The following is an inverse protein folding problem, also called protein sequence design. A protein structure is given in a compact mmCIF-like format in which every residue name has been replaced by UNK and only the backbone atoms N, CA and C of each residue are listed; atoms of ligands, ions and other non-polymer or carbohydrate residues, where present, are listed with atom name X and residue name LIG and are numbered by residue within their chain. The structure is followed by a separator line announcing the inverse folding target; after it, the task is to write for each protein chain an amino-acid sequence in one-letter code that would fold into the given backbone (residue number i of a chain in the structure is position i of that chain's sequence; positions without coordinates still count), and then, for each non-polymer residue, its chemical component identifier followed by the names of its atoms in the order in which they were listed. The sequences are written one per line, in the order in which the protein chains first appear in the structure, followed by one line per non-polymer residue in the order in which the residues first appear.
data_IF_985510677374
#
_entry.id   IF_985510677374
#
_cell.length_a   1.000
_cell.length_b   1.000
_cell.length_c   1.000
_cell.angle_alpha   90.00
_cell.angle_beta   90.00
_cell.angle_gamma   90.00
#
_symmetry.space_group_name_H-M   'P 1'
#
loop_
_entity.id
_entity.type
_entity.pdbx_description
1 polymer ?
#
# COMPACT_ATOMS: atom_id res chain seq x y z
N UNK A 1 -12.46 -26.02 -6.67
CA UNK A 1 -11.68 -25.71 -5.91
C UNK A 1 -11.31 -24.85 -5.12
N UNK A 2 -11.09 -24.55 -3.81
CA UNK A 2 -10.72 -23.49 -2.91
C UNK A 2 -8.94 -23.30 -3.44
N UNK A 3 -8.72 -22.11 -3.76
CA UNK A 3 -7.38 -21.95 -3.50
C UNK A 3 -6.09 -22.14 -2.15
N UNK A 4 -5.06 -23.18 -2.91
CA UNK A 4 -4.44 -23.48 -1.58
C UNK A 4 -3.32 -22.66 -1.37
N UNK A 5 -2.68 -21.45 -0.84
CA UNK A 5 -1.58 -20.88 -0.75
C UNK A 5 -0.33 -21.93 -0.43
N UNK A 6 0.61 -21.62 -1.21
CA UNK A 6 1.92 -22.25 -1.60
C UNK A 6 2.76 -21.99 -0.27
N UNK A 7 3.66 -22.99 0.30
CA UNK A 7 4.65 -22.57 1.34
C UNK A 7 5.88 -22.10 1.34
N UNK A 8 6.14 -22.74 -0.13
CA UNK A 8 7.69 -22.70 -0.77
C UNK A 8 7.54 -22.17 -2.04
N UNK A 9 8.79 -21.93 -2.61
CA UNK A 9 8.63 -21.23 -4.35
C UNK A 9 10.10 -21.95 -4.61
N UNK A 10 10.18 -22.42 -5.90
CA UNK A 10 11.89 -23.12 -6.29
C UNK A 10 12.10 -22.08 -7.57
N UNK A 11 13.43 -21.13 -6.82
CA UNK A 11 13.66 -20.02 -7.54
C UNK A 11 15.16 -20.50 -8.20
N UNK A 12 15.38 -20.34 -9.40
CA UNK A 12 16.42 -20.39 -10.16
C UNK A 12 17.75 -18.97 -10.04
N UNK A 13 18.55 -19.10 -9.35
CA UNK A 13 19.60 -18.32 -9.01
C UNK A 13 20.50 -17.95 -9.96
N UNK A 14 20.81 -16.76 -10.27
CA UNK A 14 21.83 -16.43 -11.61
C UNK A 14 22.48 -14.87 -11.14
N UNK A 15 24.04 -15.25 -11.14
CA UNK A 15 24.34 -13.63 -11.50
C UNK A 15 23.70 -12.77 -11.82
N UNK A 16 23.89 -11.39 -11.01
CA UNK A 16 22.88 -10.46 -11.34
C UNK A 16 23.63 -9.01 -11.48
N UNK A 17 23.24 -8.64 -12.49
CA UNK A 17 23.77 -6.86 -12.88
C UNK A 17 23.58 -6.29 -11.60
N UNK A 18 24.07 -5.24 -11.77
CA UNK A 18 24.22 -3.87 -10.26
C UNK A 18 22.21 -3.05 -10.52
N UNK A 19 21.79 -3.19 -11.73
CA UNK A 19 20.37 -3.15 -11.83
C UNK A 19 19.29 -4.56 -11.51
N UNK A 20 19.96 -5.35 -11.18
CA UNK A 20 19.38 -6.94 -11.08
C UNK A 20 18.35 -7.35 -11.82
N UNK A 21 19.32 -7.41 -13.29
CA UNK A 21 18.87 -8.16 -14.34
C UNK A 21 20.03 -9.46 -14.43
N UNK A 22 20.29 -10.51 -15.46
CA UNK A 22 20.60 -11.46 -15.08
C UNK A 22 22.00 -11.04 -15.99
N UNK A 23 23.33 -11.38 -15.08
CA UNK A 23 24.52 -10.93 -16.03
C UNK A 23 24.71 -11.84 -17.24
N UNK A 24 25.05 -11.65 -18.39
CA UNK A 24 26.00 -12.43 -19.40
C UNK A 24 27.14 -12.75 -19.03
N UNK A 25 27.50 -13.77 -19.56
CA UNK A 25 27.08 -15.33 -20.10
C UNK A 25 26.02 -16.07 -18.21
N UNK A 26 24.83 -15.82 -18.54
CA UNK A 26 24.27 -16.52 -17.61
C UNK A 26 24.60 -17.93 -17.11
N UNK A 27 25.04 -17.79 -16.21
CA UNK A 27 25.54 -18.10 -14.90
C UNK A 27 24.71 -18.32 -13.57
N UNK A 28 24.42 -20.05 -13.26
CA UNK A 28 23.50 -20.36 -12.00
C UNK A 28 24.71 -20.21 -11.04
N UNK A 29 24.13 -19.77 -10.00
CA UNK A 29 24.68 -19.75 -8.64
C UNK A 29 25.14 -21.53 -8.09
N UNK A 30 26.16 -21.31 -7.43
CA UNK A 30 26.53 -22.59 -6.75
C UNK A 30 26.82 -22.53 -5.44
N UNK A 31 27.26 -23.84 -4.95
CA UNK A 31 28.04 -23.95 -3.98
C UNK A 31 29.53 -23.19 -3.66
N UNK A 32 29.53 -21.82 -3.10
CA UNK A 32 31.06 -21.47 -2.77
C UNK A 32 31.31 -19.81 -3.79
N UNK A 33 30.25 -20.04 -4.26
CA UNK A 33 30.21 -18.52 -5.17
C UNK A 33 29.68 -17.63 -3.90
N UNK A 34 30.33 -16.20 -4.71
CA UNK A 34 30.37 -15.18 -3.60
C UNK A 34 29.89 -13.84 -4.38
N UNK A 35 29.60 -14.12 -5.98
CA UNK A 35 29.11 -12.65 -6.74
C UNK A 35 27.43 -12.17 -6.64
N UNK A 36 27.37 -11.16 -6.76
CA UNK A 36 26.00 -11.03 -6.63
C UNK A 36 24.98 -11.48 -7.05
N UNK A 37 24.20 -11.22 -6.49
CA UNK A 37 22.55 -12.49 -6.93
C UNK A 37 23.00 -13.90 -6.47
N UNK A 38 24.03 -14.24 -5.87
CA UNK A 38 24.03 -15.30 -4.97
C UNK A 38 24.05 -15.49 -3.56
N UNK A 39 24.60 -13.88 -3.33
CA UNK A 39 24.49 -13.57 -1.76
C UNK A 39 24.23 -11.86 -1.89
N UNK A 40 23.95 -11.24 -1.12
CA UNK A 40 24.04 -9.99 -0.53
C UNK A 40 25.40 -9.95 0.03
N UNK A 41 26.47 -10.73 0.78
CA UNK A 41 27.36 -10.54 1.22
C UNK A 41 28.59 -10.55 0.24
N UNK A 42 28.92 -10.08 -0.79
CA UNK A 42 30.05 -9.88 -1.83
C UNK A 42 31.10 -9.02 -1.83
N UNK A 43 32.24 -9.10 -2.36
CA UNK A 43 32.95 -8.00 -2.36
C UNK A 43 33.35 -7.50 -3.71
N UNK A 44 32.03 -7.24 -5.03
CA UNK A 44 32.19 -7.29 -5.86
C UNK A 44 31.99 -5.22 -6.09
N UNK A 45 33.42 -4.31 -6.61
CA UNK A 45 33.23 -3.22 -6.77
C UNK A 45 31.77 -2.88 -7.68
N UNK A 46 30.96 -1.73 -7.53
CA UNK A 46 29.69 -1.11 -8.34
C UNK A 46 28.72 -2.09 -7.84
N UNK A 47 28.25 -3.08 -7.26
CA UNK A 47 27.72 -3.52 -7.24
C UNK A 47 27.06 -3.62 -5.42
N UNK A 48 25.51 -3.34 -4.85
CA UNK A 48 24.98 -2.96 -4.21
C UNK A 48 24.83 -3.94 -2.76
N UNK A 49 26.88 -4.98 -2.75
CA UNK A 49 26.87 -6.12 -1.92
C UNK A 49 27.12 -4.88 -0.28
N UNK A 50 26.97 -5.71 0.64
CA UNK A 50 27.50 -5.69 2.08
C UNK A 50 28.75 -6.02 1.91
N UNK A 51 29.64 -4.98 2.51
CA UNK A 51 31.33 -5.51 2.27
C UNK A 51 31.83 -5.71 3.96
N UNK A 52 31.07 -5.51 4.80
CA UNK A 52 31.76 -6.22 6.17
C UNK A 52 32.24 -7.74 6.19
N UNK A 53 31.75 -8.51 5.26
CA UNK A 53 31.77 -9.82 5.20
C UNK A 53 31.71 -10.79 3.77
N UNK A 54 32.52 -11.47 3.28
CA UNK A 54 31.85 -11.85 2.25
C UNK A 54 31.52 -13.58 2.61
N UNK A 55 30.00 -14.05 2.02
CA UNK A 55 29.69 -15.10 2.28
C UNK A 55 28.75 -15.67 1.01
N UNK A 56 29.61 -17.14 0.81
CA UNK A 56 28.65 -18.01 -0.39
C UNK A 56 27.08 -17.91 -0.14
N UNK A 57 26.71 -18.24 -1.73
CA UNK A 57 25.74 -18.38 -1.78
C UNK A 57 25.21 -19.77 -0.61
N UNK A 58 24.03 -19.73 0.06
CA UNK A 58 23.64 -20.24 1.31
C UNK A 58 22.99 -21.74 0.59
N UNK A 59 22.74 -22.01 -0.21
CA UNK A 59 21.96 -23.28 -1.37
C UNK A 59 22.61 -24.14 -1.88
N UNK A 60 22.63 -25.66 -1.12
CA UNK A 60 23.03 -26.82 -1.90
C UNK A 60 22.16 -27.20 -3.27
N UNK A 61 21.36 -26.89 -3.70
CA UNK A 61 20.73 -27.02 -5.48
C UNK A 61 20.32 -25.73 -5.51
N UNK A 62 20.59 -25.79 -7.23
CA UNK A 62 19.71 -25.17 -7.47
C UNK A 62 19.29 -25.33 -8.68
N UNK A 63 18.05 -25.05 -9.21
CA UNK A 63 16.93 -24.20 -8.38
C UNK A 63 16.91 -24.12 -6.77
N UNK A 64 16.81 -23.75 -6.10
CA UNK A 64 16.95 -23.24 -4.59
C UNK A 64 14.82 -23.39 -4.27
N UNK A 65 14.77 -24.37 -3.21
CA UNK A 65 13.22 -24.35 -3.16
C UNK A 65 13.16 -23.78 -1.43
N UNK A 66 13.04 -22.81 -1.38
CA UNK A 66 12.95 -22.08 -0.15
C UNK A 66 11.38 -21.36 0.29
N UNK A 67 11.31 -21.06 1.65
CA UNK A 67 9.94 -20.67 1.97
C UNK A 67 9.85 -19.51 1.90
N UNK A 68 8.70 -19.64 1.39
CA UNK A 68 8.03 -18.01 0.80
C UNK A 68 8.22 -16.58 1.94
N UNK A 69 7.74 -17.30 3.06
CA UNK A 69 7.53 -16.42 4.44
C UNK A 69 8.53 -16.44 4.95
N UNK A 70 9.68 -17.19 5.37
CA UNK A 70 10.54 -16.80 6.35
C UNK A 70 12.22 -17.12 5.28
N UNK A 71 11.94 -16.35 4.17
CA UNK A 71 13.48 -16.80 3.44
C UNK A 71 12.99 -15.47 2.36
N UNK A 72 12.47 -15.88 1.28
CA UNK A 72 12.43 -15.51 -0.30
C UNK A 72 11.55 -14.32 0.25
N UNK A 73 11.03 -13.52 0.88
CA UNK A 73 9.87 -12.71 0.92
C UNK A 73 10.93 -11.35 2.25
N UNK A 74 11.47 -12.45 2.95
CA UNK A 74 12.56 -11.73 3.70
C UNK A 74 13.52 -10.90 3.31
N UNK A 75 13.99 -11.11 1.71
CA UNK A 75 14.82 -10.90 1.18
C UNK A 75 14.27 -10.09 -0.37
N UNK A 76 13.07 -10.10 -0.85
CA UNK A 76 12.58 -9.64 -1.65
C UNK A 76 11.86 -8.09 -1.74
N UNK A 77 11.53 -8.22 -0.10
CA UNK A 77 10.76 -6.81 -0.07
C UNK A 77 11.83 -5.65 -0.12
N UNK A 78 12.80 -5.67 1.36
CA UNK A 78 13.67 -4.93 1.29
C UNK A 78 14.48 -4.48 0.17
N UNK A 79 14.83 -5.85 -1.02
CA UNK A 79 15.56 -5.29 -2.48
C UNK A 79 14.61 -4.74 -3.47
N UNK A 80 13.48 -4.82 -3.72
CA UNK A 80 12.02 -4.42 -4.41
C UNK A 80 12.17 -2.74 -3.41
N UNK A 81 12.05 -2.55 -2.51
CA UNK A 81 11.49 -1.46 -1.66
C UNK A 81 12.57 -1.03 -0.56
N UNK A 82 13.67 -0.21 -0.79
CA UNK A 82 13.93 0.06 0.51
C UNK A 82 13.15 0.36 1.94
N UNK A 83 13.95 -0.34 3.34
CA UNK A 83 12.99 0.35 3.81
C UNK A 83 13.27 1.50 4.52
N UNK A 84 14.28 1.73 4.50
CA UNK A 84 14.62 3.55 5.23
C UNK A 84 13.68 4.95 4.74
N UNK A 85 14.08 4.85 3.02
CA UNK A 85 12.96 6.12 2.93
C UNK A 85 11.63 5.50 2.62
N UNK A 86 10.99 4.55 2.61
CA UNK A 86 9.80 4.57 2.90
C UNK A 86 8.78 4.10 4.33
N UNK A 87 7.36 4.77 3.95
CA UNK A 87 6.92 4.21 5.24
C UNK A 87 6.56 2.68 5.51
N UNK A 88 6.68 2.09 6.65
CA UNK A 88 6.43 1.09 7.07
C UNK A 88 4.63 0.64 6.01
N UNK A 89 3.89 1.03 6.14
CA UNK A 89 2.71 0.89 5.18
C UNK A 89 2.67 0.71 3.90
N UNK A 90 3.68 1.31 3.68
CA UNK A 90 4.06 1.12 2.32
C UNK A 90 4.74 -0.38 1.87
N UNK A 91 5.80 -0.43 2.86
CA UNK A 91 6.24 -1.52 2.53
C UNK A 91 5.55 -2.84 2.96
N UNK A 92 4.46 -2.95 3.85
CA UNK A 92 3.36 -3.89 3.98
C UNK A 92 2.37 -4.17 2.57
N UNK A 93 2.67 -3.00 1.81
CA UNK A 93 1.88 -2.96 0.55
C UNK A 93 2.48 -3.83 -0.18
N UNK A 94 3.93 -3.36 -0.46
CA UNK A 94 5.05 -4.41 -1.13
C UNK A 94 4.64 -5.93 -0.93
N UNK A 95 4.99 -6.13 0.65
CA UNK A 95 5.45 -7.51 1.22
C UNK A 95 3.86 -8.56 0.38
N UNK A 96 2.60 -8.00 0.48
CA UNK A 96 1.55 -8.14 0.03
C UNK A 96 1.26 -8.22 -1.72
N UNK A 97 2.20 -7.38 -2.27
CA UNK A 97 2.10 -7.11 -3.83
C UNK A 97 2.88 -8.43 -3.78
N UNK A 98 3.63 -8.20 -3.45
CA UNK A 98 5.23 -9.47 -3.71
C UNK A 98 4.59 -11.10 -3.54
N UNK A 99 4.04 -11.11 -2.26
CA UNK A 99 3.53 -12.69 -1.81
C UNK A 99 2.24 -12.96 -3.03
N UNK A 100 1.74 -11.70 -3.44
CA UNK A 100 0.84 -12.22 -4.46
C UNK A 100 0.95 -12.26 -5.90
N UNK A 101 2.32 -12.02 -6.36
CA UNK A 101 2.83 -12.19 -7.12
C UNK A 101 3.81 -13.46 -7.89
N UNK A 102 4.46 -13.90 -6.38
CA UNK A 102 5.07 -15.21 -6.53
C UNK A 102 4.07 -16.62 -6.55
N UNK A 103 2.30 -16.14 -5.30
CA UNK A 103 1.61 -17.35 -5.59
C UNK A 103 1.05 -17.45 -6.96
N UNK A 104 0.88 -16.35 -7.90
CA UNK A 104 0.19 -16.11 -9.15
C UNK A 104 0.97 -17.28 -9.75
N UNK A 105 2.99 -16.77 -10.02
CA UNK A 105 3.71 -17.32 -11.11
C UNK A 105 3.92 -18.98 -10.30
N UNK A 106 3.56 -19.28 -9.21
CA UNK A 106 3.63 -20.69 -8.80
C UNK A 106 2.60 -21.64 -9.25
N UNK A 107 1.52 -20.84 -9.43
CA UNK A 107 -0.07 -21.34 -9.71
C UNK A 107 0.45 -21.62 -11.06
N UNK A 108 0.80 -20.81 -12.20
CA UNK A 108 0.73 -21.17 -13.85
C UNK A 108 2.25 -21.92 -13.98
N UNK A 109 2.98 -22.51 -13.10
CA UNK A 109 3.95 -23.40 -12.97
C UNK A 109 4.99 -22.91 -13.68
N UNK A 110 5.22 -21.47 -13.87
CA UNK A 110 6.25 -20.43 -13.79
C UNK A 110 7.62 -21.04 -13.70
N UNK A 111 8.98 -21.33 -14.55
CA UNK A 111 10.39 -20.85 -13.86
C UNK A 111 10.59 -19.85 -13.53
N UNK A 112 10.32 -19.88 -12.14
CA UNK A 112 10.26 -18.13 -11.29
C UNK A 112 12.00 -18.17 -11.57
N UNK A 113 12.88 -16.81 -11.56
CA UNK A 113 14.27 -16.93 -11.49
C UNK A 113 14.64 -15.34 -10.77
N UNK A 114 15.81 -15.00 -10.44
CA UNK A 114 15.68 -14.30 -8.78
C UNK A 114 16.26 -12.98 -9.93
N UNK A 115 15.77 -12.66 -10.89
CA UNK A 115 16.15 -11.33 -11.71
C UNK A 115 14.68 -10.05 -11.44
N UNK A 116 15.19 -9.03 -12.18
CA UNK A 116 14.17 -8.57 -12.48
C UNK A 116 12.81 -8.77 -13.07
N UNK A 117 13.03 -9.77 -13.98
CA UNK A 117 12.16 -10.08 -15.10
C UNK A 117 11.13 -10.51 -13.98
N UNK A 118 11.44 -10.89 -13.00
CA UNK A 118 10.04 -11.51 -11.73
C UNK A 118 10.57 -10.49 -10.40
N UNK A 119 11.12 -10.76 -9.72
CA UNK A 119 11.22 -9.80 -8.62
C UNK A 119 12.92 -10.34 -8.13
N UNK A 120 13.45 -9.32 -7.98
CA UNK A 120 14.99 -9.22 -7.21
C UNK A 120 15.12 -10.33 -5.87
N UNK A 121 15.42 -11.70 -6.02
CA UNK A 121 15.97 -11.93 -4.44
C UNK A 121 17.26 -12.27 -4.80
N UNK A 122 17.70 -11.40 -3.82
CA UNK A 122 19.56 -11.69 -3.50
C UNK A 122 19.30 -12.30 -2.34
N UNK A 123 19.89 -13.33 -2.24
CA UNK A 123 20.02 -14.38 -0.73
C UNK A 123 20.45 -13.68 0.42
N UNK A 124 20.35 -13.67 1.43
CA UNK A 124 21.13 -12.58 2.84
C UNK A 124 20.74 -10.98 2.64
N UNK A 125 19.64 -10.85 1.84
CA UNK A 125 19.23 -9.50 1.94
C UNK A 125 18.71 -8.41 3.12
N UNK A 126 18.28 -9.46 3.51
CA UNK A 126 17.95 -9.66 5.23
C UNK A 126 18.45 -8.91 6.30
N UNK A 127 19.36 -10.07 6.02
CA UNK A 127 20.55 -9.91 7.15
C UNK A 127 21.55 -8.66 6.81
N UNK A 128 21.54 -8.71 5.36
CA UNK A 128 22.20 -7.08 5.22
C UNK A 128 21.44 -5.61 5.42
N UNK A 129 20.61 -5.55 5.63
CA UNK A 129 19.91 -4.13 6.08
C UNK A 129 20.42 -4.10 7.48
N UNK A 130 20.95 -2.23 6.68
CA UNK A 130 21.88 -1.72 7.78
C UNK A 130 21.08 -1.77 9.73
N UNK A 131 21.72 -1.52 11.07
CA UNK A 131 23.07 -2.50 10.71
C UNK A 131 23.37 -3.43 10.99
N UNK A 132 23.86 -4.26 9.43
CA UNK A 132 23.83 -5.92 9.56
C UNK A 132 23.96 -6.54 10.49
N UNK A 133 23.16 -7.46 10.85
CA UNK A 133 22.50 -8.34 11.62
C UNK A 133 21.93 -9.60 11.61
N UNK A 134 22.59 -10.95 11.96
CA UNK A 134 22.03 -12.08 11.82
C UNK A 134 21.29 -12.78 12.98
N UNK A 135 19.60 -13.41 12.37
CA UNK A 135 19.08 -13.57 13.57
C UNK A 135 19.75 -14.79 14.22
N UNK A 136 19.17 -14.42 15.16
CA UNK A 136 19.50 -15.73 16.26
C UNK A 136 18.50 -16.91 16.23
N UNK A 137 17.20 -17.01 15.68
CA UNK A 137 16.55 -18.16 15.26
C UNK A 137 16.76 -18.24 13.52
N UNK A 138 17.53 -18.49 12.76
CA UNK A 138 17.83 -18.68 11.29
C UNK A 138 16.81 -19.81 10.38
N UNK A 139 15.99 -20.02 11.67
CA UNK A 139 15.13 -20.92 10.97
C UNK A 139 13.44 -20.50 11.10
N UNK A 140 13.60 -19.42 11.56
CA UNK A 140 12.33 -18.26 11.68
C UNK A 140 12.55 -17.18 12.24
N UNK A 141 13.07 -16.12 11.24
CA UNK A 141 14.04 -14.69 11.54
C UNK A 141 12.96 -13.94 11.90
N UNK A 142 11.60 -13.56 11.79
CA UNK A 142 11.13 -12.73 12.41
C UNK A 142 11.24 -13.19 14.00
N UNK A 143 11.36 -14.81 14.34
CA UNK A 143 11.02 -14.46 15.80
C UNK A 143 12.21 -14.61 16.31
N UNK A 144 12.83 -13.82 16.03
CA UNK A 144 14.70 -13.50 16.67
C UNK A 144 14.54 -12.33 17.49
N UNK A 145 14.99 -12.65 18.62
CA UNK A 145 15.45 -11.57 19.50
C UNK A 145 16.28 -10.53 19.60
N UNK A 146 17.48 -10.61 18.46
CA UNK A 146 18.39 -9.69 18.39
C UNK A 146 18.20 -8.50 16.97
N UNK A 147 16.57 -9.04 16.20
CA UNK A 147 16.37 -8.11 14.89
C UNK A 147 17.06 -6.46 14.97
N UNK A 148 17.19 -5.70 14.19
CA UNK A 148 17.65 -4.76 13.98
C UNK A 148 16.53 -3.81 13.63
N UNK A 149 15.74 -2.63 13.88
CA UNK A 149 15.10 -1.88 13.27
C UNK A 149 14.39 -2.05 11.45
N UNK A 150 15.34 -2.25 10.94
CA UNK A 150 14.95 -2.37 9.39
C UNK A 150 14.47 -3.68 9.22
N UNK A 151 15.09 -4.58 9.80
CA UNK A 151 14.55 -6.25 9.94
C UNK A 151 13.03 -6.66 10.43
N UNK A 152 12.41 -5.24 11.60
CA UNK A 152 11.56 -5.36 12.26
C UNK A 152 10.43 -5.13 11.71
N UNK A 153 11.03 -3.73 10.74
CA UNK A 153 9.71 -3.29 9.88
C UNK A 153 9.69 -4.15 8.51
N UNK A 154 10.18 -5.48 8.13
CA UNK A 154 10.49 -6.41 7.09
C UNK A 154 9.64 -7.39 7.97
N UNK A 155 9.65 -8.10 8.80
CA UNK A 155 8.81 -8.99 9.48
C UNK A 155 7.80 -8.51 9.63
N UNK A 156 7.18 -7.20 10.34
CA UNK A 156 5.83 -6.41 10.50
C UNK A 156 4.94 -6.38 9.42
N UNK A 157 6.05 -5.91 7.92
CA UNK A 157 4.99 -6.34 6.78
C UNK A 157 4.75 -7.59 6.44
N UNK A 158 5.74 -8.85 6.54
CA UNK A 158 5.43 -9.95 6.42
C UNK A 158 4.90 -10.72 6.59
N UNK A 159 4.87 -10.68 8.02
CA UNK A 159 3.82 -11.37 8.97
C UNK A 159 2.14 -11.67 8.81
N UNK A 160 1.94 -10.37 8.03
CA UNK A 160 0.81 -10.68 7.72
C UNK A 160 0.73 -11.50 6.28
N UNK A 161 0.26 -13.07 5.96
CA UNK A 161 0.76 -13.83 5.48
C UNK A 161 -1.00 -13.31 4.17
N UNK A 162 -1.14 -11.60 4.10
CA UNK A 162 -2.12 -11.22 3.25
C UNK A 162 -1.80 -11.33 1.99
N UNK A 163 -2.73 -11.67 0.74
CA UNK A 163 -2.29 -11.52 -0.76
C UNK A 163 -3.46 -11.01 -1.35
N UNK A 164 -3.28 -10.81 -3.08
CA UNK A 164 -4.28 -10.13 -3.45
C UNK A 164 -5.11 -11.18 -4.41
N UNK A 165 -6.48 -10.91 -4.08
CA UNK A 165 -7.25 -12.21 -4.77
C UNK A 165 -8.07 -11.71 -6.01
N UNK A 166 -8.40 -12.47 -7.39
CA UNK A 166 -9.02 -11.13 -8.21
C UNK A 166 -10.23 -12.58 -8.93
N UNK A 167 -10.66 -12.16 -9.23
CA UNK A 167 -11.67 -12.69 -9.72
C UNK A 167 -13.28 -12.32 -10.01
N UNK A 168 -14.33 -12.90 -10.61
CA UNK A 168 -15.52 -12.32 -11.08
C UNK A 168 -16.03 -12.71 -9.50
N UNK A 169 -16.29 -13.46 -8.96
CA UNK A 169 -17.13 -13.86 -7.86
C UNK A 169 -16.26 -13.29 -6.42
N UNK A 170 -16.96 -13.01 -5.12
CA UNK A 170 -16.35 -12.62 -4.00
C UNK A 170 -15.57 -13.83 -3.19
N UNK A 171 -16.30 -14.74 -4.00
CA UNK A 171 -15.35 -15.97 -2.92
C UNK A 171 -14.43 -15.87 -3.98
N UNK A 172 -13.83 -15.69 -5.52
CA UNK A 172 -12.88 -16.13 -6.12
C UNK A 172 -11.33 -15.76 -5.65
N UNK A 173 -10.42 -16.92 -5.05
CA UNK A 173 -9.55 -16.82 -4.11
C UNK A 173 -7.86 -16.92 -5.35
N UNK A 174 -7.91 -17.02 -5.83
CA UNK A 174 -6.70 -17.05 -6.81
C UNK A 174 -6.04 -15.49 -6.81
N UNK A 175 -4.50 -16.04 -6.45
CA UNK A 175 -3.73 -14.92 -6.33
C UNK A 175 -3.71 -14.04 -7.69
N UNK A 176 -4.10 -12.85 -7.90
CA UNK A 176 -3.56 -11.84 -9.02
C UNK A 176 -2.08 -11.76 -8.93
N UNK A 177 -1.90 -11.82 -10.75
CA UNK A 177 -0.38 -11.37 -11.08
C UNK A 177 -0.51 -9.68 -10.64
N UNK A 178 0.21 -9.34 -9.32
CA UNK A 178 0.26 -7.80 -8.94
C UNK A 178 1.76 -7.41 -9.34
N UNK A 179 1.80 -6.75 -10.86
CA UNK A 179 2.59 -5.74 -10.89
C UNK A 179 3.08 -4.86 -10.53
N UNK A 180 4.18 -4.23 -9.73
CA UNK A 180 4.52 -3.07 -9.27
C UNK A 180 5.95 -2.21 -10.01
N UNK A 181 6.38 -1.30 -10.02
CA UNK A 181 7.11 -0.37 -10.60
C UNK A 181 7.83 0.90 -9.51
N UNK A 182 8.58 1.27 -9.61
CA UNK A 182 9.44 2.48 -8.99
C UNK A 182 8.72 3.83 -9.23
N UNK A 183 8.19 4.29 -9.79
CA UNK A 183 7.63 5.67 -10.10
C UNK A 183 6.74 5.75 -11.38
N UNK A 184 5.57 6.95 -11.26
CA UNK A 184 4.71 7.46 -12.49
C UNK A 184 4.47 8.63 -11.73
N UNK A 185 4.15 9.84 -12.70
CA UNK A 185 3.79 11.21 -12.85
C UNK A 185 2.32 10.76 -13.25
N UNK A 186 1.39 11.30 -11.73
CA UNK A 186 -0.02 11.37 -12.24
C UNK A 186 -1.21 9.88 -12.04
N UNK A 187 -0.33 9.45 -12.65
CA UNK A 187 -1.42 7.91 -13.55
C UNK A 187 -0.59 7.44 -13.76
N UNK A 188 -0.78 5.75 -13.21
CA UNK A 188 -0.76 4.62 -13.95
C UNK A 188 -0.96 4.19 -14.97
N UNK A 189 -0.25 3.33 -16.14
CA UNK A 189 -0.66 2.98 -17.55
C UNK A 189 -1.25 1.35 -17.35
N UNK A 190 -2.20 1.12 -18.30
CA UNK A 190 -2.86 -0.26 -18.15
C UNK A 190 -2.36 -1.24 -18.66
N UNK A 191 -2.74 -2.32 -17.86
CA UNK A 191 -1.86 -3.28 -18.16
C UNK A 191 -2.82 -5.02 -18.90
N UNK A 192 -1.73 -6.29 -19.05
CA UNK A 192 -2.17 -7.24 -19.56
C UNK A 192 -3.81 -7.82 -18.57
N UNK A 193 -3.70 -7.36 -17.51
CA UNK A 193 -5.36 -7.74 -16.39
C UNK A 193 -6.02 -6.71 -16.21
N UNK A 194 -7.58 -7.46 -15.96
CA UNK A 194 -8.81 -6.42 -15.78
C UNK A 194 -9.00 -5.94 -14.73
N UNK A 195 -7.83 -6.01 -13.67
CA UNK A 195 -7.54 -5.06 -12.44
C UNK A 195 -6.14 -4.28 -12.46
N UNK A 196 -5.57 -4.67 -13.79
CA UNK A 196 -4.27 -3.46 -13.90
C UNK A 196 -4.32 -2.40 -15.30
N UNK A 197 -5.65 -1.54 -14.29
CA UNK A 197 -6.18 -0.39 -15.21
C UNK A 197 -5.60 0.93 -14.57
N UNK A 198 -5.12 1.64 -15.68
CA UNK A 198 -5.15 3.17 -15.44
C UNK A 198 -5.80 3.64 -14.72
N UNK A 199 -5.20 4.23 -13.39
CA UNK A 199 -5.63 4.71 -11.92
C UNK A 199 -5.18 6.17 -11.89
N UNK A 200 -5.91 7.02 -11.46
CA UNK A 200 -5.33 8.51 -10.95
C UNK A 200 -4.42 8.30 -10.03
N UNK A 201 -3.12 8.79 -9.72
CA UNK A 201 -2.05 8.56 -8.92
C UNK A 201 -1.80 10.60 -8.86
N UNK A 202 -2.82 11.34 -8.23
CA UNK A 202 -2.45 12.77 -8.24
C UNK A 202 -1.43 13.18 -6.79
N UNK A 203 -1.08 12.23 -5.70
CA UNK A 203 -0.06 12.58 -5.17
C UNK A 203 1.18 12.88 -5.50
N UNK A 204 1.40 12.33 -7.15
CA UNK A 204 1.93 12.20 -7.47
C UNK A 204 2.22 12.62 -8.69
N UNK A 205 2.44 13.93 -8.50
CA UNK A 205 2.28 15.12 -9.23
C UNK A 205 3.38 16.33 -9.05
N UNK A 206 4.15 16.15 -7.86
CA UNK A 206 4.95 16.97 -7.76
C UNK A 206 6.36 17.02 -9.12
N UNK A 207 6.64 18.13 -9.59
CA UNK A 207 7.82 18.39 -10.70
C UNK A 207 9.23 17.18 -10.71
N UNK A 208 9.41 17.40 -9.25
CA UNK A 208 10.48 16.11 -9.14
C UNK A 208 10.36 14.84 -9.52
N UNK A 209 9.19 14.45 -9.97
CA UNK A 209 8.60 13.00 -9.99
C UNK A 209 9.02 12.59 -11.67
N UNK A 210 10.38 11.47 -11.33
CA UNK A 210 11.03 11.18 -12.46
C UNK A 210 10.25 9.33 -13.16
N UNK A 211 9.48 9.45 -13.77
CA UNK A 211 9.30 8.25 -14.65
C UNK A 211 9.95 6.88 -14.16
N UNK A 212 9.71 5.68 -13.85
CA UNK A 212 10.74 4.93 -13.28
C UNK A 212 10.25 3.53 -13.40
N UNK A 213 10.33 1.98 -14.24
CA UNK A 213 10.03 0.98 -14.34
C UNK A 213 8.24 1.27 -15.20
N UNK A 214 7.90 0.09 -15.79
CA UNK A 214 6.66 0.26 -16.63
C UNK A 214 5.49 0.84 -16.38
N UNK A 215 5.31 1.35 -15.09
CA UNK A 215 4.24 1.89 -14.58
C UNK A 215 2.53 1.11 -14.50
N UNK A 216 2.71 -0.18 -14.75
CA UNK A 216 1.34 -0.76 -14.45
C UNK A 216 1.45 -1.51 -13.02
N UNK A 217 -0.08 -1.14 -12.63
CA UNK A 217 -0.21 -1.67 -11.44
C UNK A 217 0.58 -0.83 -9.92
N UNK A 218 0.96 -1.22 -9.20
CA UNK A 218 1.74 -0.25 -7.90
C UNK A 218 2.46 0.36 -8.54
N UNK A 219 2.59 1.30 -7.99
CA UNK A 219 3.70 2.78 -7.86
C UNK A 219 4.45 2.43 -6.45
N UNK A 220 5.41 1.91 -6.47
CA UNK A 220 6.41 2.01 -5.05
C UNK A 220 6.38 3.06 -4.25
N UNK A 221 7.20 4.06 -5.50
CA UNK A 221 6.80 5.51 -4.62
C UNK A 221 5.61 6.13 -4.08
N UNK A 222 4.56 5.98 -5.29
CA UNK A 222 3.40 6.26 -4.62
C UNK A 222 2.74 6.03 -3.84
N UNK A 223 2.80 4.68 -3.78
CA UNK A 223 2.33 3.85 -2.56
C UNK A 223 3.16 5.02 -1.43
N UNK A 224 4.64 5.27 -0.69
CA UNK A 224 5.29 5.97 -0.02
C UNK A 224 4.63 7.24 0.05
N UNK A 225 4.07 7.78 -1.39
CA UNK A 225 3.22 9.07 -0.80
C UNK A 225 1.99 8.61 0.07
N UNK A 226 1.12 8.03 -0.81
CA UNK A 226 -0.23 7.98 0.06
C UNK A 226 0.25 7.48 1.57
N UNK A 227 1.13 6.68 1.93
CA UNK A 227 1.15 6.31 3.55
C UNK A 227 1.81 7.29 4.18
N UNK A 228 2.05 8.07 3.69
CA UNK A 228 2.64 9.64 4.37
C UNK A 228 1.88 10.65 3.95
N UNK A 229 1.06 10.57 3.11
CA UNK A 229 0.17 11.69 3.01
C UNK A 229 0.88 12.92 2.65
N UNK A 230 1.88 12.87 2.10
CA UNK A 230 2.98 13.89 1.53
C UNK A 230 3.54 13.51 0.09
N UNK A 231 4.26 15.12 -1.00
CA UNK A 231 4.19 14.76 -2.17
C UNK A 231 5.23 14.14 -2.26
N UNK A 232 6.31 14.15 -1.75
CA UNK A 232 7.44 12.91 -1.09
C UNK A 232 7.73 11.94 -0.18
N UNK A 233 8.15 10.59 -1.35
CA UNK A 233 7.83 8.87 -0.92
C UNK A 233 8.91 9.25 0.54
N UNK A 234 9.99 9.75 -0.14
CA UNK A 234 11.21 9.86 1.15
C UNK A 234 10.96 10.46 2.19
N UNK A 235 10.92 9.49 3.54
CA UNK A 235 10.62 10.18 4.88
C UNK A 235 11.52 10.99 5.27
N UNK A 236 12.92 11.22 4.90
CA UNK A 236 13.79 12.37 5.40
C UNK A 236 13.65 13.33 4.10
N UNK A 237 12.82 13.49 3.28
CA UNK A 237 12.51 14.78 2.45
C UNK A 237 11.04 15.36 2.19
N UNK A 238 10.75 16.13 2.78
CA UNK A 238 9.29 17.03 2.86
C UNK A 238 9.49 17.66 1.53
N UNK A 239 8.22 17.37 0.74
CA UNK A 239 7.87 18.27 -0.52
C UNK A 239 6.34 18.69 -0.20
N UNK A 240 6.11 19.04 0.61
CA UNK A 240 4.36 19.37 1.32
C UNK A 240 4.02 18.81 1.55
N UNK A 241 3.04 18.46 2.53
CA UNK A 241 1.62 17.82 2.72
C UNK A 241 0.73 17.50 1.58
N UNK A 242 0.06 16.73 1.43
CA UNK A 242 -1.25 16.33 0.82
C UNK A 242 -2.39 16.27 1.71
N UNK A 243 -3.36 16.71 0.92
CA UNK A 243 -4.56 16.87 1.68
C UNK A 243 -5.28 15.18 2.06
N UNK A 244 -4.60 14.52 1.42
CA UNK A 244 -5.17 12.90 1.86
C UNK A 244 -3.94 12.02 2.23
N UNK A 245 -3.96 11.32 3.73
CA UNK A 245 -2.89 9.94 4.03
C UNK A 245 -3.91 9.18 4.14
N UNK A 246 -3.19 7.60 3.52
CA UNK A 246 -3.78 6.29 3.96
C UNK A 246 -2.87 5.84 4.71
N UNK A 247 -3.80 5.34 6.00
CA UNK A 247 -2.72 4.20 6.99
C UNK A 247 -2.60 3.10 6.83
N UNK A 248 -3.51 2.46 6.05
CA UNK A 248 -4.00 0.84 5.91
C UNK A 248 -3.27 0.70 4.12
N UNK A 249 -2.53 -0.07 4.68
CA UNK A 249 -1.67 -1.06 2.79
C UNK A 249 -2.96 -1.84 2.37
N UNK A 250 -4.32 -2.06 2.73
CA UNK A 250 -5.29 -2.36 1.71
C UNK A 250 -5.70 -1.48 1.27
N UNK A 251 -5.62 0.22 1.77
CA UNK A 251 -6.46 1.26 0.35
C UNK A 251 -5.32 1.37 -0.40
N UNK A 252 -3.85 1.04 -0.04
CA UNK A 252 -2.77 1.55 -1.38
C UNK A 252 -2.89 0.10 -2.42
N UNK A 253 -3.39 -0.90 -2.18
CA UNK A 253 -3.86 -1.89 -2.84
C UNK A 253 -5.04 -1.89 -3.44
N UNK A 254 -6.30 -1.34 -2.95
CA UNK A 254 -7.07 -1.54 -3.64
C UNK A 254 -7.62 -0.36 -4.97
N UNK A 255 -6.50 0.70 -4.47
CA UNK A 255 -6.20 1.75 -5.14
C UNK A 255 -5.37 1.33 -6.64
N UNK A 256 -4.47 0.87 -6.56
CA UNK A 256 -3.70 0.02 -7.68
C UNK A 256 -4.12 -1.09 -8.47
N UNK A 257 -5.19 -1.98 -8.00
CA UNK A 257 -5.24 -2.96 -7.98
C UNK A 257 -6.92 -2.94 -8.40
N UNK A 258 -7.63 -2.96 -9.60
CA UNK A 258 -8.82 -2.43 -9.30
C UNK A 258 -10.19 -3.39 -9.51
N UNK A 259 -10.66 -3.62 -8.55
CA UNK A 259 -12.04 -4.39 -8.35
C UNK A 259 -11.53 -6.13 -7.44
N UNK A 260 -10.11 -5.77 -6.98
CA UNK A 260 -9.39 -6.98 -6.29
C UNK A 260 -10.19 -7.29 -4.65
N UNK A 261 -10.00 -8.46 -4.12
CA UNK A 261 -9.72 -9.35 -2.62
C UNK A 261 -8.44 -8.62 -1.65
N UNK A 262 -8.25 -8.66 -0.40
CA UNK A 262 -7.22 -8.79 0.02
C UNK A 262 -7.85 -10.23 0.69
N UNK A 263 -7.28 -10.86 0.98
CA UNK A 263 -7.06 -11.99 1.41
C UNK A 263 -6.59 -12.59 2.35
N UNK A 264 -6.63 -13.32 3.43
CA UNK A 264 -5.49 -13.93 4.39
C UNK A 264 -5.33 -15.03 4.35
N UNK A 265 -3.83 -15.97 3.85
CA UNK A 265 -3.77 -17.34 3.84
C UNK A 265 -3.34 -17.92 5.21
N UNK A 266 -3.67 -17.31 5.77
CA UNK A 266 -3.31 -17.57 7.69
C UNK A 266 -4.63 -18.20 8.04
N UNK A 267 -5.60 -17.72 7.70
CA UNK A 267 -6.88 -17.60 8.02
C UNK A 267 -8.04 -18.48 6.73
N UNK A 268 -7.82 -19.43 6.61
CA UNK A 268 -8.27 -19.83 5.15
C UNK A 268 -8.61 -19.07 4.17
N UNK A 269 -8.01 -18.45 3.08
CA UNK A 269 -7.84 -17.38 2.75
C UNK A 269 -9.21 -16.59 3.42
N UNK A 270 -9.63 -16.24 4.24
CA UNK A 270 -10.71 -15.38 4.72
C UNK A 270 -10.21 -13.74 3.94
N UNK A 271 -11.42 -12.96 3.65
CA UNK A 271 -11.40 -12.22 2.71
C UNK A 271 -11.27 -10.81 3.98
N UNK A 272 -10.59 -9.68 3.59
CA UNK A 272 -9.92 -8.34 4.69
C UNK A 272 -10.79 -7.26 4.06
N UNK A 273 -11.23 -7.71 3.11
CA UNK A 273 -11.73 -6.32 2.31
C UNK A 273 -13.21 -6.52 2.03
N UNK A 274 -14.42 -5.76 2.19
CA UNK A 274 -15.72 -5.83 1.82
C UNK A 274 -15.84 -5.16 0.19
N UNK A 275 -17.41 -5.41 -0.33
CA UNK A 275 -17.34 -5.20 -1.81
C UNK A 275 -17.47 -4.31 -1.71
N UNK A 276 -18.02 -3.33 -0.58
CA UNK A 276 -18.52 -1.27 -1.31
C UNK A 276 -17.12 -1.09 -0.16
N UNK A 277 -16.27 -0.09 -1.22
CA UNK A 277 -15.20 0.61 -0.88
C UNK A 277 -14.53 1.73 -1.48
N UNK A 278 -14.11 2.76 -1.27
CA UNK A 278 -13.76 3.88 -1.95
C UNK A 278 -12.67 4.42 -0.91
N UNK A 279 -11.81 5.78 -1.87
CA UNK A 279 -10.75 6.12 -1.44
C UNK A 279 -10.63 7.68 -1.51
N UNK A 280 -10.49 8.70 -0.66
CA UNK A 280 -10.21 9.63 -1.85
C UNK A 280 -8.99 9.94 -1.84
N UNK A 281 -9.03 10.58 -2.95
CA UNK A 281 -7.51 11.22 -3.88
C UNK A 281 -6.97 12.20 -3.46
N UNK A 282 -7.91 13.54 -3.10
CA UNK A 282 -7.39 14.77 -2.96
C UNK A 282 -8.74 15.32 -1.78
N UNK A 283 -8.78 16.23 -1.45
CA UNK A 283 -9.89 17.05 -0.55
C UNK A 283 -9.41 18.77 -1.28
N UNK A 284 -9.95 19.31 -2.18
CA UNK A 284 -9.35 20.81 -2.25
C UNK A 284 -10.77 21.69 -0.80
N UNK A 285 -9.95 22.28 -0.32
CA UNK A 285 -10.45 22.84 1.16
C UNK A 285 -10.55 24.32 0.76
N UNK A 286 -10.28 24.97 -0.93
CA UNK A 286 -10.56 25.73 -0.71
C UNK A 286 -9.28 27.63 -0.02
N UNK A 287 -8.54 26.71 0.57
CA UNK A 287 -7.58 27.74 1.34
C UNK A 287 -6.40 27.94 0.71
N UNK A 288 -5.13 28.60 0.80
CA UNK A 288 -3.97 29.01 0.22
C UNK A 288 -3.14 27.53 0.43
N UNK A 289 -3.28 26.97 1.03
CA UNK A 289 -2.39 25.98 1.29
C UNK A 289 -2.98 24.73 1.44
N UNK A 290 -4.54 24.90 1.00
CA UNK A 290 -5.19 23.43 1.03
C UNK A 290 -5.30 22.66 2.18
N UNK A 291 -5.12 23.60 3.50
CA UNK A 291 -5.49 22.68 4.61
C UNK A 291 -6.99 23.09 5.45
N UNK A 292 -7.52 22.07 5.75
CA UNK A 292 -9.09 22.74 6.56
C UNK A 292 -8.33 23.75 7.32
N UNK A 293 -9.18 24.58 6.86
CA UNK A 293 -9.40 25.70 7.37
C UNK A 293 -10.32 25.78 8.83
N UNK A 294 -9.70 27.06 9.92
CA UNK A 294 -10.31 26.78 11.26
C UNK A 294 -11.95 27.45 11.03
N UNK A 295 -12.71 26.80 11.24
CA UNK A 295 -14.28 26.65 11.11
C UNK A 295 -14.51 27.40 12.67
N UNK A 296 -16.26 27.84 12.03
CA UNK A 296 -17.34 29.05 13.19
C UNK A 296 -18.19 28.61 12.83
N UNK A 297 -19.23 28.50 14.03
CA UNK A 297 -20.57 28.03 14.58
C UNK A 297 -21.23 28.81 13.42
N UNK A 298 -21.91 28.38 12.16
CA UNK A 298 -23.00 29.05 11.61
C UNK A 298 -22.03 29.49 10.04
N UNK A 299 -20.70 29.15 9.99
CA UNK A 299 -19.99 29.24 8.71
C UNK A 299 -20.77 28.00 7.73
N UNK A 300 -20.14 28.66 6.69
CA UNK A 300 -20.45 27.55 5.45
C UNK A 300 -18.65 27.57 4.84
N UNK A 301 -18.34 26.15 4.20
CA UNK A 301 -17.35 25.98 3.82
C UNK A 301 -17.59 24.67 2.38
N UNK A 302 -17.28 25.37 1.33
CA UNK A 302 -17.55 24.66 0.03
C UNK A 302 -15.72 23.73 -0.07
N UNK A 303 -16.17 22.42 -0.26
CA UNK A 303 -15.14 22.20 -0.60
C UNK A 303 -15.07 20.74 -1.99
N UNK A 304 -13.78 20.51 -2.32
CA UNK A 304 -14.30 19.72 -3.29
C UNK A 304 -13.42 17.62 -3.05
N UNK A 305 -13.50 17.04 -3.27
CA UNK A 305 -13.05 15.73 -2.86
C UNK A 305 -13.21 15.04 -4.35
N UNK A 306 -11.60 14.06 -4.78
CA UNK A 306 -11.91 13.66 -5.51
C UNK A 306 -12.06 12.37 -4.93
N UNK A 307 -13.24 11.21 -5.59
CA UNK A 307 -13.53 10.62 -5.00
C UNK A 307 -12.99 8.83 -5.79
N UNK A 308 -12.41 7.66 -5.42
CA UNK A 308 -12.69 6.99 -6.18
C UNK A 308 -13.10 5.54 -5.85
N UNK A 309 -13.88 4.93 -6.66
CA UNK A 309 -14.42 4.05 -6.31
C UNK A 309 -13.88 2.57 -6.62
N UNK A 310 -13.34 2.05 -5.62
CA UNK A 310 -12.53 0.71 -5.25
C UNK A 310 -13.08 -0.26 -4.72
N UNK A 311 -14.21 -0.51 -5.02
CA UNK A 311 -15.38 -1.56 -4.63
C UNK A 311 -14.72 -3.13 -5.79
N UNK A 312 -15.55 -3.23 -5.89
CA UNK A 312 -15.50 -4.02 -6.92
C UNK A 312 -16.66 -4.36 -8.16
N UNK A 313 -17.66 -3.44 -8.04
CA UNK A 313 -18.83 -2.84 -8.75
C UNK A 313 -18.60 -1.51 -9.49
N UNK A 314 -18.98 -1.15 -10.32
CA UNK A 314 -19.29 0.26 -10.63
C UNK A 314 -20.44 0.28 -9.73
N UNK A 315 -20.59 2.03 -9.59
CA UNK A 315 -21.65 2.96 -8.93
C UNK A 315 -23.16 2.70 -9.78
N UNK A 316 -23.37 1.95 -10.38
CA UNK A 316 -24.77 2.39 -11.55
C UNK A 316 -25.54 2.46 -10.53
N UNK A 317 -26.81 3.88 -10.67
CA UNK A 317 -27.30 4.42 -10.22
C UNK A 317 -29.08 4.06 -11.24
N UNK A 318 -29.51 3.26 -10.37
CA UNK A 318 -31.05 3.18 -10.68
C UNK A 318 -32.14 3.41 -9.42
N UNK A 319 -32.72 4.72 -9.80
CA UNK A 319 -33.74 4.82 -8.77
C UNK A 319 -34.72 3.97 -8.36
N UNK A 320 -35.64 2.79 -8.03
CA UNK A 320 -35.28 3.23 -6.06
C UNK A 320 -33.99 1.71 -6.14
N UNK A 321 -33.40 1.04 -6.81
CA UNK A 321 -32.78 0.33 -6.33
C UNK A 321 -31.07 0.81 -5.71
N UNK A 322 -30.60 2.03 -6.30
CA UNK A 322 -29.08 2.66 -5.77
C UNK A 322 -28.94 4.05 -5.69
N UNK A 323 -28.98 4.52 -4.87
CA UNK A 323 -27.99 5.73 -5.03
C UNK A 323 -27.06 5.67 -4.48
N UNK A 324 -26.09 6.31 -4.50
CA UNK A 324 -24.38 6.49 -3.98
C UNK A 324 -24.19 8.27 -3.59
N UNK A 325 -24.06 8.03 -2.62
CA UNK A 325 -23.74 9.72 -2.39
C UNK A 325 -22.44 9.60 -1.45
N UNK A 326 -21.66 10.97 -1.65
CA UNK A 326 -20.35 11.39 -0.49
C UNK A 326 -21.27 12.61 0.78
N UNK A 327 -21.08 11.95 1.49
CA UNK A 327 -21.71 12.54 2.98
C UNK A 327 -20.58 12.74 4.12
N UNK A 328 -20.22 13.46 5.16
CA UNK A 328 -20.21 13.28 6.21
C UNK A 328 -21.16 13.51 7.30
N UNK A 329 -19.86 13.03 8.54
CA UNK A 329 -20.32 12.77 10.05
C UNK A 329 -19.63 14.10 10.96
N UNK A 330 -19.86 14.40 11.72
CA UNK A 330 -19.45 15.43 12.68
C UNK A 330 -19.12 14.22 13.86
N UNK A 331 -18.17 13.86 14.84
CA UNK A 331 -17.76 13.72 15.74
C UNK A 331 -17.05 14.65 16.60
N UNK A 332 -17.13 14.51 18.24
CA UNK A 332 -16.05 14.90 19.05
C UNK A 332 -16.23 14.46 20.18
N UNK A 333 -14.98 14.03 20.79
CA UNK A 333 -14.75 13.33 22.07
C UNK A 333 -15.82 13.25 23.00
N UNK A 334 -16.66 12.79 23.86
CA UNK A 334 -18.14 13.11 24.71
C UNK A 334 -19.25 13.52 23.98
N UNK A 335 -19.29 13.44 22.62
CA UNK A 335 -20.27 13.89 22.12
C UNK A 335 -20.58 12.35 21.16
N UNK A 336 -21.60 12.15 20.51
CA UNK A 336 -22.48 11.50 19.60
C UNK A 336 -21.94 11.99 18.29
N UNK A 337 -22.24 11.44 17.34
CA UNK A 337 -22.27 11.39 15.79
C UNK A 337 -23.37 11.88 15.12
N UNK A 338 -23.15 13.14 14.58
CA UNK A 338 -24.07 14.25 13.85
C UNK A 338 -24.10 14.00 12.28
N UNK A 339 -24.98 13.82 11.37
CA UNK A 339 -24.80 13.57 10.13
C UNK A 339 -24.76 14.77 9.56
N UNK A 340 -23.93 15.00 9.07
CA UNK A 340 -23.92 16.97 7.97
C UNK A 340 -25.22 16.66 7.08
N UNK A 341 -25.62 18.06 6.53
CA UNK A 341 -26.96 18.16 5.92
C UNK A 341 -26.64 18.16 4.29
N UNK A 342 -25.25 18.55 3.93
CA UNK A 342 -24.76 17.93 2.49
C UNK A 342 -24.26 16.88 2.10
N UNK A 343 -24.70 16.92 0.70
CA UNK A 343 -24.15 15.61 0.04
C UNK A 343 -23.90 15.72 -1.15
N UNK A 344 -23.23 15.03 -1.91
CA UNK A 344 -22.70 14.81 -2.91
C UNK A 344 -23.05 13.72 -3.71
N UNK A 345 -23.71 13.82 -5.08
CA UNK A 345 -23.92 12.53 -6.27
C UNK A 345 -22.46 11.64 -6.40
N UNK A 346 -22.12 10.82 -6.55
CA UNK A 346 -20.97 9.57 -7.10
C UNK A 346 -21.48 8.83 -7.94
N UNK A 347 -22.72 9.03 -8.25
CA UNK A 347 -23.66 8.05 -9.45
C UNK A 347 -22.71 8.21 -10.60
N UNK A 348 -22.89 6.69 -10.97
CA UNK A 348 -22.12 6.62 -12.14
C UNK A 348 -20.53 6.32 -12.34
N UNK A 349 -20.13 5.94 -10.87
CA UNK A 349 -18.65 6.05 -10.67
C UNK A 349 -17.98 4.91 -11.39
N UNK A 350 -17.39 4.42 -12.23
CA UNK A 350 -16.85 3.30 -12.79
C UNK A 350 -15.92 2.51 -11.33
N UNK A 351 -15.64 1.48 -11.42
CA UNK A 351 -14.73 1.12 -10.48
C UNK A 351 -13.15 1.51 -10.59
N UNK A 352 -12.26 1.21 -9.87
CA UNK A 352 -10.76 2.04 -10.37
C UNK A 352 -10.88 3.25 -10.84
N UNK A 353 -11.37 3.80 -12.06
CA UNK A 353 -10.96 5.17 -12.93
C UNK A 353 -12.59 4.95 -13.88
N UNK A 354 -12.56 6.43 -14.33
CA UNK A 354 -12.43 7.59 -13.58
C UNK A 354 -13.02 8.07 -12.37
N UNK A 355 -11.82 8.96 -11.83
CA UNK A 355 -12.03 9.18 -10.54
C UNK A 355 -12.81 10.94 -10.13
N UNK A 356 -14.02 10.84 -10.25
CA UNK A 356 -15.13 12.17 -10.73
C UNK A 356 -14.60 13.19 -8.83
N UNK A 357 -14.23 14.12 -9.45
CA UNK A 357 -14.37 15.44 -8.58
C UNK A 357 -15.46 16.26 -8.26
N UNK A 358 -16.19 15.58 -6.92
CA UNK A 358 -17.25 16.18 -6.69
C UNK A 358 -17.28 17.02 -5.32
N UNK A 359 -18.42 18.24 -5.23
CA UNK A 359 -18.19 19.31 -3.87
C UNK A 359 -19.23 19.15 -3.55
N UNK A 360 -18.66 19.37 -1.60
CA UNK A 360 -19.42 19.33 -1.24
C UNK A 360 -19.58 20.65 0.06
N UNK A 361 -20.75 20.78 0.99
CA UNK A 361 -21.29 22.15 1.50
C UNK A 361 -20.43 21.54 3.00
N UNK A 362 -19.75 22.02 3.94
CA UNK A 362 -19.34 21.67 5.43
C UNK A 362 -20.21 22.69 5.96
N UNK A 363 -21.10 22.93 6.52
CA UNK A 363 -22.05 23.76 7.44
C UNK A 363 -22.81 22.83 8.28
N UNK A 364 -23.48 23.61 9.14
CA UNK A 364 -24.15 23.33 10.49
C UNK A 364 -23.54 22.55 11.06
N UNK A 365 -22.48 23.59 12.00
CA UNK A 365 -21.30 22.88 12.86
C UNK A 365 -22.35 22.42 13.87
N UNK A 366 -22.25 21.34 14.68
CA UNK A 366 -22.92 20.87 15.89
C UNK A 366 -22.85 21.96 16.99
N UNK A 367 -23.32 22.49 17.75
CA UNK A 367 -22.14 23.46 18.71
C UNK A 367 -22.06 22.63 20.19
N UNK A 368 -20.41 22.31 20.09
CA UNK A 368 -20.40 21.30 21.30
C UNK A 368 -19.43 22.09 21.83
N UNK A 369 -19.42 23.62 21.73
CA UNK A 369 -18.69 24.92 22.19
C UNK A 369 -17.05 24.67 21.46
N UNK A 370 -15.98 24.79 21.73
CA UNK A 370 -15.10 25.18 20.22
C UNK A 370 -13.76 23.86 21.07
N UNK A 371 -13.12 23.92 20.04
CA UNK A 371 -12.10 23.12 20.02
C UNK A 371 -11.64 22.36 18.79
N UNK A 372 -11.08 20.66 19.40
CA UNK A 372 -10.89 19.85 18.35
C UNK A 372 -12.22 19.03 17.58
N UNK A 373 -12.78 19.22 16.23
CA UNK A 373 -13.73 18.49 15.97
C UNK A 373 -13.23 17.57 14.82
N UNK A 374 -14.17 16.00 14.42
CA UNK A 374 -13.23 15.18 13.57
C UNK A 374 -14.58 15.49 12.18
N UNK A 375 -14.06 15.59 10.92
CA UNK A 375 -15.11 15.18 10.14
C UNK A 375 -14.85 14.08 9.45
N UNK A 376 -15.88 13.21 9.42
CA UNK A 376 -15.59 11.62 8.45
C UNK A 376 -16.71 11.97 7.56
N UNK A 377 -15.90 11.74 6.38
CA UNK A 377 -15.78 11.43 4.96
C UNK A 377 -16.42 10.06 4.68
N UNK A 378 -17.55 10.04 4.18
CA UNK A 378 -18.09 8.46 3.89
C UNK A 378 -18.79 8.77 2.41
N UNK A 379 -19.36 7.09 1.96
CA UNK A 379 -20.04 6.51 0.84
C UNK A 379 -21.21 5.96 2.05
N UNK A 380 -22.52 6.71 1.72
CA UNK A 380 -24.14 6.69 2.09
C UNK A 380 -24.20 6.08 0.70
N UNK A 381 -25.32 4.72 0.97
CA UNK A 381 -26.07 4.03 -0.18
C UNK A 381 -27.28 4.04 0.35
N UNK A 382 -28.23 4.58 0.01
CA UNK A 382 -29.90 5.09 -0.22
C UNK A 382 -30.36 3.72 -1.43
N UNK A 383 -30.59 2.86 -1.09
CA UNK A 383 -31.40 1.65 -1.65
C UNK A 383 -32.56 0.69 -1.07
N UNK A 384 -33.69 0.45 -1.83
CA UNK A 384 -34.74 -0.28 -1.81
C UNK A 384 -34.67 -1.44 -0.36
N UNK A 385 -33.73 -1.58 -0.46
CA UNK A 385 -32.89 -3.19 0.46
C UNK A 385 -32.30 -2.23 1.89
N UNK A 386 -32.57 -1.04 2.01
CA UNK A 386 -32.01 -0.15 3.53
C UNK A 386 -30.86 0.24 2.95
N UNK A 387 -30.71 1.39 3.39
CA UNK A 387 -29.72 2.72 3.45
C UNK A 387 -28.39 2.04 4.29
N UNK A 388 -27.33 2.30 3.95
CA UNK A 388 -26.02 2.21 4.53
C UNK A 388 -24.83 2.30 4.28
N UNK A 389 -23.59 2.99 5.55
CA UNK A 389 -22.36 3.86 5.33
C UNK A 389 -21.58 2.54 4.73
N UNK A 390 -20.65 3.18 3.95
CA UNK A 390 -19.39 1.90 3.58
C UNK A 390 -18.68 1.40 4.80
N UNK A 391 -18.61 2.52 5.84
CA UNK A 391 -18.12 2.25 7.01
C UNK A 391 -18.99 0.99 7.98
N UNK A 392 -20.25 0.97 7.57
CA UNK A 392 -21.06 -0.09 8.49
C UNK A 392 -21.13 -1.28 7.59
N UNK A 393 -20.34 -1.50 6.30
CA UNK A 393 -20.34 -2.71 5.64
C UNK A 393 -18.51 -3.12 5.60
N UNK A 394 -17.67 -2.65 6.82
CA UNK A 394 -16.30 -2.58 7.15
C UNK A 394 -15.49 -2.15 6.19
N UNK A 395 -15.57 -0.88 5.59
CA UNK A 395 -14.80 -0.16 4.96
C UNK A 395 -14.80 0.99 5.17
N UNK A 396 -13.65 1.46 6.40
CA UNK A 396 -13.55 2.66 7.59
C UNK A 396 -13.44 4.00 6.15
N UNK A 397 -14.68 4.94 6.93
CA UNK A 397 -14.79 6.31 7.07
C UNK A 397 -13.18 7.33 6.77
N UNK A 398 -13.29 8.73 5.71
CA UNK A 398 -12.22 9.07 6.01
C UNK A 398 -11.94 10.58 6.85
N UNK A 399 -11.20 10.16 8.25
CA UNK A 399 -11.36 11.00 8.87
C UNK A 399 -10.33 12.46 9.36
N UNK A 400 -10.66 13.57 8.88
CA UNK A 400 -10.16 14.79 9.14
C UNK A 400 -10.07 15.27 10.71
N UNK A 401 -9.16 16.28 11.11
CA UNK A 401 -9.46 16.74 11.94
C UNK A 401 -9.56 18.13 11.80
N UNK A 402 -10.72 18.53 12.40
CA UNK A 402 -10.53 20.73 12.23
C UNK A 402 -10.72 20.83 13.66
N UNK A 403 -10.35 22.32 13.56
CA UNK A 403 -10.62 23.03 14.83
C UNK A 403 -12.03 24.45 14.76
N UNK A 404 -13.12 24.14 15.45
CA UNK A 404 -14.07 25.05 15.27
C UNK A 404 -13.89 25.92 16.95
N UNK A 405 -14.31 26.85 16.55
CA UNK A 405 -14.37 28.31 16.97
C UNK A 405 -12.93 28.75 17.82
N UNK A 406 -12.00 28.71 17.28
CA UNK A 406 -10.45 29.14 17.43
C UNK A 406 -9.87 28.17 16.98
N UNK A 407 -8.44 28.48 16.88
CA UNK A 407 -7.46 27.47 16.58
C UNK A 407 -7.20 26.64 17.94
N UNK A 408 -7.33 25.08 17.11
CA UNK A 408 -7.38 24.10 18.31
C UNK A 408 -5.92 24.06 18.69
N UNK A 409 -5.65 23.63 20.23
CA UNK A 409 -4.78 23.77 21.03
C UNK A 409 -3.78 22.39 20.34
N UNK A 410 -2.81 23.40 20.01
CA UNK A 410 -1.81 22.18 19.86
C UNK A 410 -1.48 21.30 20.59
N UNK A 411 -1.34 19.94 20.74
CA UNK A 411 -0.74 19.76 21.47
C UNK A 411 0.73 19.27 20.55
N UNK A 412 2.01 20.02 21.19
CA UNK A 412 3.03 19.50 20.66
C UNK A 412 3.44 18.68 20.83
N UNK A 413 3.94 17.20 20.54
CA UNK A 413 3.92 15.90 20.90
C UNK A 413 5.16 16.03 21.75
N UNK A 414 5.24 15.58 23.01
CA UNK A 414 6.51 15.04 23.68
C UNK A 414 7.19 15.07 23.19
N UNK A 415 8.47 15.62 22.85
CA UNK A 415 9.80 14.67 21.74
C UNK A 415 10.09 14.50 23.13
N UNK A 416 9.85 13.10 23.61
CA UNK A 416 11.24 11.93 24.55
C UNK A 416 12.06 12.29 24.21
N UNK A 417 12.84 13.27 24.32
CA UNK A 417 14.17 13.43 24.46
C UNK A 417 15.03 12.37 25.22
N UNK A 418 15.92 11.49 24.75
CA UNK A 418 16.62 10.39 25.48
C UNK A 418 15.12 9.14 25.63
N UNK A 419 16.00 8.24 25.27
CA UNK A 419 16.41 6.81 26.02
C UNK A 419 16.69 5.71 25.57
N UNK A 420 17.71 5.14 25.86
CA UNK A 420 18.74 4.39 24.91
C UNK A 420 18.55 3.39 24.29
#
# INVERSE_FOLDING_TARGET
MAYSPPSQISVWLYWLTASGARREPYTLCASGHTTWGCTAFCNESGYPCERSQTRAYPYSTNPATISIETDYLLDVVPREMPVDPFHPTAIQAQAIAARSYAYWHIRQGSAINNSNQFQVFVPYTFEALSSTTFPDNPSDPCASSNLNRYQRIVCGAVARRHYIAYGTYPNDDLPAFSEFFADIGNRTVNGGQPYLIAVDDPISSHPDIVPDGHGRGMSQKGAGRWARGNLSFNMNRDLGAWSVRWERAEQILVHYYTGVHIRDAANNNALLTPSYRWNPLQINWGTPDNHPPTMDHGGTYPIAVKVQNTGVADWTCSYPHFSYELRYRWAKAGHGEVTGSSWASVCGTPKGDPSPMVNLTIQNIPNWGPGAYTIRFDIYVTSAYGNFWFSERGWRSYDVSVCVGGPCKGFIPAVRKDYP
#
